data_IF_120342029393
#
_entry.id   IF_120342029393
#
_cell.length_a   1.000
_cell.length_b   1.000
_cell.length_c   1.000
_cell.angle_alpha   90.00
_cell.angle_beta   90.00
_cell.angle_gamma   90.00
#
_symmetry.space_group_name_H-M   'P 1'
#
loop_
_entity.id
_entity.type
_entity.pdbx_description
1 polymer ?
#
# COMPACT_ATOMS: atom_id res chain seq x y z
N UNK A 1 10.48 -9.22 0.19
CA UNK A 1 10.55 -8.83 1.52
C UNK A 1 8.92 -8.87 2.10
N UNK A 2 8.72 -9.92 2.64
CA UNK A 2 6.94 -10.40 3.32
C UNK A 2 6.42 -9.37 4.10
N UNK A 3 5.50 -9.17 4.16
CA UNK A 3 4.14 -8.48 5.24
C UNK A 3 3.10 -8.81 5.39
N UNK A 4 2.42 -8.81 6.21
CA UNK A 4 1.01 -9.21 6.58
C UNK A 4 -0.04 -7.45 6.87
N UNK A 5 -0.90 -7.41 6.41
CA UNK A 5 -1.83 -5.94 6.32
C UNK A 5 -2.83 -7.13 7.62
N UNK A 6 -2.89 -6.92 8.44
CA UNK A 6 -3.98 -7.23 9.87
C UNK A 6 -5.58 -6.39 9.87
N UNK A 7 -6.77 -6.62 9.02
CA UNK A 7 -7.64 -5.44 8.94
C UNK A 7 -8.33 -5.81 10.64
N UNK A 8 -8.32 -4.83 11.35
CA UNK A 8 -8.44 -4.34 13.02
C UNK A 8 -10.23 -5.39 12.94
N UNK A 9 -11.31 -4.64 12.16
CA UNK A 9 -12.40 -4.63 12.43
C UNK A 9 -13.28 -5.86 11.74
N UNK A 10 -12.44 -6.75 11.01
CA UNK A 10 -12.80 -8.31 10.47
C UNK A 10 -12.14 -9.20 10.85
N UNK A 11 -10.88 -8.94 11.40
CA UNK A 11 -9.76 -9.78 11.97
C UNK A 11 -8.97 -10.84 10.67
N UNK A 12 -9.02 -10.21 9.76
CA UNK A 12 -8.97 -10.56 8.15
C UNK A 12 -7.50 -10.57 8.19
N UNK A 13 -6.55 -10.96 6.99
CA UNK A 13 -5.46 -11.01 6.91
C UNK A 13 -5.29 -10.82 5.84
N UNK A 14 -4.31 -9.82 5.04
CA UNK A 14 -3.84 -9.65 3.58
C UNK A 14 -2.23 -9.97 3.59
N UNK A 15 -1.66 -11.00 2.56
CA UNK A 15 -0.21 -11.63 2.61
C UNK A 15 0.43 -10.71 1.67
N UNK A 16 1.25 -9.90 1.60
CA UNK A 16 1.98 -9.19 0.20
C UNK A 16 3.46 -9.33 0.35
N UNK A 17 4.00 -9.10 -0.56
CA UNK A 17 5.51 -9.46 -1.17
C UNK A 17 6.06 -7.33 -1.65
N UNK A 18 6.81 -6.98 -0.77
CA UNK A 18 7.68 -5.90 -1.44
C UNK A 18 8.62 -6.16 -1.76
N UNK A 19 9.01 -5.52 -2.89
CA UNK A 19 10.59 -5.42 -3.73
C UNK A 19 11.49 -5.15 -3.11
N UNK A 20 12.40 -5.99 -3.14
CA UNK A 20 13.86 -5.99 -2.30
C UNK A 20 15.24 -4.95 -2.76
N UNK A 21 14.67 -5.14 -4.15
CA UNK A 21 16.14 -4.07 -4.85
C UNK A 21 15.07 -2.30 -5.19
N UNK A 22 13.94 -2.17 -4.32
CA UNK A 22 13.43 -0.88 -4.70
C UNK A 22 13.63 -0.10 -3.27
N UNK A 23 14.43 0.77 -3.07
CA UNK A 23 15.18 1.96 -1.98
C UNK A 23 13.95 2.30 -1.42
N UNK A 24 12.49 2.24 -2.13
CA UNK A 24 11.41 2.85 -1.00
C UNK A 24 10.45 1.72 -0.31
N UNK A 25 10.50 0.82 -1.14
CA UNK A 25 9.83 -0.46 -0.71
C UNK A 25 11.02 -1.24 0.87
N UNK A 26 12.27 -0.87 0.19
CA UNK A 26 12.91 -1.17 1.80
C UNK A 26 12.64 -0.38 2.63
N UNK A 27 12.51 0.85 2.35
CA UNK A 27 12.45 2.06 3.84
C UNK A 27 11.21 2.06 4.25
N UNK A 28 10.22 1.52 3.22
CA UNK A 28 8.73 1.24 3.86
C UNK A 28 9.00 -0.02 5.05
N UNK A 29 9.46 -0.93 4.80
CA UNK A 29 9.03 -2.06 5.45
C UNK A 29 9.94 -1.86 6.39
N UNK A 30 11.25 -1.19 6.50
CA UNK A 30 11.87 -0.78 7.81
C UNK A 30 11.21 0.25 9.09
N UNK A 31 10.57 0.89 8.17
CA UNK A 31 9.15 1.47 9.30
C UNK A 31 8.55 0.77 10.07
N UNK A 32 7.60 -0.49 9.36
CA UNK A 32 6.73 -1.18 10.08
C UNK A 32 7.48 -2.14 11.65
N UNK A 33 6.43 -1.96 12.17
CA UNK A 33 4.97 -2.02 12.02
C UNK A 33 4.68 -0.53 12.10
N UNK A 34 3.19 -0.58 11.39
CA UNK A 34 2.67 0.48 11.15
C UNK A 34 1.21 0.32 11.49
N UNK A 35 0.47 1.56 12.22
CA UNK A 35 -1.20 1.07 12.36
C UNK A 35 -1.41 2.14 11.33
N UNK A 36 -2.53 2.57 10.54
CA UNK A 36 -2.88 2.84 9.83
C UNK A 36 -4.50 2.67 9.56
N UNK A 37 -4.95 4.33 9.10
CA UNK A 37 -6.78 4.31 8.91
C UNK A 37 -6.85 3.54 7.12
N UNK A 38 -7.27 2.86 6.59
CA UNK A 38 -7.45 2.75 5.06
C UNK A 38 -8.63 3.26 4.11
N UNK A 39 -8.86 4.58 3.89
CA UNK A 39 -9.74 4.62 3.32
C UNK A 39 -10.14 4.24 1.53
N UNK A 40 -11.34 4.33 1.00
CA UNK A 40 -11.18 3.93 -0.36
C UNK A 40 -11.42 5.26 -1.40
N UNK A 41 -10.54 5.20 -2.05
CA UNK A 41 -10.01 6.51 -2.97
C UNK A 41 -10.50 6.34 -4.47
N UNK A 42 -11.29 6.74 -5.61
CA UNK A 42 -11.53 6.12 -6.97
C UNK A 42 -12.50 5.14 -7.25
N UNK A 43 -12.67 4.36 -6.06
CA UNK A 43 -13.16 3.02 -6.36
C UNK A 43 -12.10 2.03 -6.74
N UNK A 44 -11.04 2.49 -6.46
CA UNK A 44 -10.05 1.71 -7.19
C UNK A 44 -8.59 1.19 -6.03
N UNK A 45 -8.42 2.19 -5.38
CA UNK A 45 -7.22 1.94 -4.43
C UNK A 45 -7.17 2.42 -3.32
N UNK A 46 -7.25 2.00 -2.00
CA UNK A 46 -7.51 2.06 -0.41
C UNK A 46 -5.94 2.76 -0.03
N UNK A 47 -6.58 4.11 0.15
CA UNK A 47 -5.54 5.28 0.67
C UNK A 47 -5.46 5.24 2.31
N UNK A 48 -4.06 5.60 2.95
CA UNK A 48 -3.53 6.22 4.04
C UNK A 48 -3.20 7.61 4.03
N UNK A 49 -3.61 8.09 5.56
CA UNK A 49 -2.75 9.05 5.65
C UNK A 49 -1.19 8.90 5.35
N UNK A 50 -0.70 10.46 5.11
CA UNK A 50 0.44 10.32 5.05
C UNK A 50 1.27 9.76 6.39
N UNK A 51 2.33 8.96 5.60
CA UNK A 51 3.46 8.27 6.27
C UNK A 51 4.27 9.66 7.28
N UNK A 52 4.70 9.07 8.41
CA UNK A 52 4.93 10.07 9.58
C UNK A 52 6.82 10.29 8.79
N UNK A 53 7.15 9.84 8.00
CA UNK A 53 8.26 9.53 7.62
C UNK A 53 8.25 9.22 6.00
N UNK A 54 8.55 10.47 5.47
CA UNK A 54 8.53 10.26 3.35
C UNK A 54 9.65 9.31 3.39
N UNK A 55 9.50 8.74 1.91
CA UNK A 55 9.96 7.42 1.62
C UNK A 55 11.08 8.06 0.55
N UNK A 56 11.82 7.46 0.17
CA UNK A 56 12.81 7.92 -0.66
C UNK A 56 12.26 8.07 -1.99
N UNK A 57 12.52 8.54 -3.07
CA UNK A 57 11.64 8.78 -4.58
C UNK A 57 12.49 8.74 -5.46
N UNK A 58 12.85 8.17 -6.40
CA UNK A 58 13.43 8.42 -7.55
C UNK A 58 12.86 7.99 -8.64
N UNK A 59 11.84 7.25 -8.74
CA UNK A 59 11.04 7.03 -10.29
C UNK A 59 10.05 8.36 -10.10
N UNK A 60 10.20 9.21 -11.98
CA UNK A 60 8.73 9.83 -12.61
C UNK A 60 7.44 9.52 -12.07
N UNK A 61 6.95 8.28 -11.78
CA UNK A 61 5.89 7.69 -11.75
C UNK A 61 5.41 6.39 -11.56
N UNK A 62 4.41 5.92 -11.83
CA UNK A 62 4.01 4.44 -12.11
C UNK A 62 2.37 4.55 -12.31
N UNK A 63 1.94 3.36 -13.06
CA UNK A 63 0.49 2.94 -13.53
C UNK A 63 -0.42 1.63 -12.34
N UNK A 64 -0.78 2.30 -11.15
CA UNK A 64 -1.51 1.40 -10.34
C UNK A 64 -2.36 0.40 -10.86
N UNK A 65 -1.83 -0.96 -10.45
CA UNK A 65 -2.05 -1.79 -11.20
C UNK A 65 -3.44 -2.72 -10.12
N UNK A 66 -3.84 -3.72 -10.19
CA UNK A 66 -4.81 -4.71 -9.27
C UNK A 66 -3.81 -5.19 -8.29
N UNK A 67 -3.61 -5.11 -7.19
CA UNK A 67 -3.23 -6.01 -6.21
C UNK A 67 -1.85 -4.90 -6.03
N UNK A 68 -1.48 -3.91 -6.60
CA UNK A 68 -0.09 -3.09 -5.99
C UNK A 68 -0.31 -2.47 -4.79
N UNK A 69 0.85 -2.27 -3.80
CA UNK A 69 1.02 -1.74 -3.23
C UNK A 69 2.32 -0.37 -3.85
N UNK A 70 1.69 0.47 -3.45
CA UNK A 70 2.48 1.93 -3.65
C UNK A 70 2.45 2.90 -2.86
N UNK A 71 3.49 4.13 -3.28
CA UNK A 71 3.38 5.24 -2.59
C UNK A 71 3.47 6.57 -3.41
N UNK A 72 2.41 7.38 -3.16
CA UNK A 72 2.21 8.57 -3.91
C UNK A 72 3.31 9.48 -3.46
N UNK A 73 4.45 9.80 -3.37
CA UNK A 73 5.05 10.75 -3.11
C UNK A 73 4.44 12.02 -2.81
N UNK A 74 3.81 12.69 -3.60
CA UNK A 74 3.06 14.30 -3.48
C UNK A 74 2.36 14.30 -1.68
N UNK A 75 1.73 12.94 -1.67
CA UNK A 75 0.83 13.39 -0.66
C UNK A 75 1.93 12.65 1.02
N UNK A 76 2.57 11.62 0.11
CA UNK A 76 3.34 10.67 1.09
C UNK A 76 2.64 9.82 1.65
N UNK A 77 1.51 9.66 1.32
CA UNK A 77 0.73 8.24 1.29
C UNK A 77 1.03 6.72 0.92
N UNK A 78 0.26 5.80 1.63
CA UNK A 78 0.50 4.58 0.92
C UNK A 78 -0.87 4.46 0.04
N UNK A 79 -0.73 3.99 -0.85
CA UNK A 79 -2.07 3.60 -1.70
C UNK A 79 -1.80 1.98 -2.41
N UNK A 80 -2.96 1.37 -2.56
CA UNK A 80 -3.24 -0.21 -2.38
C UNK A 80 -4.19 -0.32 -3.08
N UNK A 81 -4.17 -0.45 -4.83
CA UNK A 81 -5.04 -1.16 -5.48
C UNK A 81 -5.24 -2.29 -5.30
N UNK A 82 -6.94 -2.18 -5.14
CA UNK A 82 -7.67 -3.56 -5.60
C UNK A 82 -8.56 -3.39 -6.89
N UNK A 83 -8.57 -2.60 -7.79
CA UNK A 83 -8.84 -2.73 -8.84
C UNK A 83 -7.65 -1.86 -9.40
N UNK A 84 -7.44 -2.32 -11.06
CA UNK A 84 -6.86 -1.22 -11.91
C UNK A 84 -6.88 0.84 -12.05
N UNK A 85 -5.99 0.85 -11.46
CA UNK A 85 -6.35 2.68 -11.87
C UNK A 85 -7.00 3.06 -12.98
N UNK A 86 -8.28 3.25 -12.68
CA UNK A 86 -8.97 4.21 -14.10
C UNK A 86 -8.06 5.40 -14.40
N UNK A 87 -7.55 6.27 -13.91
CA UNK A 87 -6.62 7.13 -14.41
C UNK A 87 -5.16 6.92 -14.98
N UNK A 88 -4.94 5.87 -15.41
CA UNK A 88 -3.73 5.49 -15.36
C UNK A 88 -1.83 5.86 -14.81
N UNK A 89 -1.37 6.41 -15.62
CA UNK A 89 -0.26 6.57 -15.52
C UNK A 89 -0.19 8.10 -13.85
N UNK A 90 0.45 7.94 -13.02
CA UNK A 90 0.77 8.79 -11.91
C UNK A 90 2.06 9.01 -11.69
N UNK A 91 2.29 10.53 -11.62
CA UNK A 91 3.44 11.22 -11.68
C UNK A 91 3.94 10.92 -9.92
N UNK A 92 4.89 10.49 -9.67
CA UNK A 92 4.92 10.58 -8.38
C UNK A 92 4.55 9.23 -7.52
N UNK A 93 3.90 8.47 -8.57
CA UNK A 93 3.41 7.34 -7.82
C UNK A 93 4.61 6.30 -7.96
N UNK A 94 4.77 5.39 -6.58
CA UNK A 94 6.06 4.47 -6.65
C UNK A 94 5.33 3.26 -6.35
N UNK A 95 5.80 2.13 -6.87
CA UNK A 95 5.74 0.80 -7.08
C UNK A 95 6.51 0.40 -5.52
N UNK A 96 6.05 -0.12 -4.55
CA UNK A 96 6.13 -0.51 -3.84
C UNK A 96 6.57 -2.55 -3.49
N UNK A 97 5.16 -2.94 -4.12
CA UNK A 97 5.11 -4.35 -3.98
C UNK A 97 3.80 -5.15 -4.34
N UNK A 98 3.29 -6.22 -3.93
CA UNK A 98 2.23 -6.88 -4.33
C UNK A 98 1.61 -7.59 -3.46
N UNK A 99 0.03 -7.52 -3.07
CA UNK A 99 -0.57 -8.44 -2.69
C UNK A 99 -0.63 -9.96 -3.26
N UNK A 100 -0.43 -10.84 -2.52
CA UNK A 100 -0.18 -12.26 -3.25
C UNK A 100 -1.98 -12.90 -2.46
N UNK A 101 -2.48 -12.58 -1.39
CA UNK A 101 -3.63 -13.09 -0.90
C UNK A 101 -4.25 -12.35 -0.45
N UNK A 102 -5.44 -12.73 -0.44
CA UNK A 102 -6.87 -12.19 0.27
C UNK A 102 -7.09 -10.73 -0.07
N UNK A 103 -6.69 -10.32 -1.26
CA UNK A 103 -7.04 -8.95 -1.65
C UNK A 103 -8.56 -8.59 -1.93
N UNK A 104 -9.44 -9.45 -1.58
CA UNK A 104 -11.03 -9.24 -1.57
C UNK A 104 -11.26 -8.34 -0.61
N UNK A 105 -10.50 -8.55 0.26
CA UNK A 105 -10.67 -8.65 2.09
C UNK A 105 -10.55 -6.98 1.92
N UNK A 106 -9.88 -6.40 1.25
CA UNK A 106 -9.94 -4.98 0.66
C UNK A 106 -10.88 -4.11 0.23
N UNK A 107 -11.47 -4.50 -0.61
CA UNK A 107 -12.74 -4.00 -1.26
C UNK A 107 -13.96 -3.28 -0.23
N UNK A 108 -13.79 -3.42 0.82
CA UNK A 108 -15.37 -2.80 1.83
C UNK A 108 -14.12 -2.34 2.37
N UNK A 109 -12.70 -2.08 2.66
CA UNK A 109 -12.75 -0.69 3.43
C UNK A 109 -12.89 0.65 3.51
N UNK A 110 -13.46 1.15 4.16
CA UNK A 110 -13.82 2.83 3.95
C UNK A 110 -13.57 3.53 5.31
N UNK A 111 -12.48 3.76 6.02
CA UNK A 111 -12.42 4.33 7.04
C UNK A 111 -11.96 2.99 8.15
N UNK A 112 -11.75 1.75 8.00
CA UNK A 112 -11.02 0.79 8.85
C UNK A 112 -9.50 1.09 9.02
N UNK A 113 -9.33 1.08 10.62
CA UNK A 113 -7.75 0.80 10.62
C UNK A 113 -6.93 -0.55 10.70
N UNK A 114 -6.07 -0.60 10.00
CA UNK A 114 -4.85 -1.57 9.62
C UNK A 114 -3.66 -1.44 10.38
N UNK A 115 -3.16 -2.85 10.83
CA UNK A 115 -1.70 -2.61 11.21
C UNK A 115 -1.12 -3.70 10.24
N UNK A 116 0.03 -3.25 9.65
CA UNK A 116 1.36 -3.79 8.47
C UNK A 116 2.43 -4.11 9.10
N UNK A 117 2.56 -5.60 9.40
CA UNK A 117 3.71 -5.96 10.43
C UNK A 117 4.61 -6.54 8.96
N UNK A 118 5.59 -6.55 9.49
CA UNK A 118 7.17 -7.62 8.86
C UNK A 118 6.52 -9.08 8.79
N UNK A 119 6.79 -9.80 7.98
CA UNK A 119 6.38 -11.41 8.67
C UNK A 119 7.46 -12.18 8.18
N UNK A 120 8.20 -13.14 9.58
CA UNK A 120 9.57 -13.75 9.58
C UNK A 120 9.32 -15.16 9.00
#
# INVERSE_FOLDING_TARGET
MKIEIDIERTQQKVIATLAEDNPSALAFYQQLPLTLTLKDYAGAEKISPALLKPLPSNTNGYEGKQGDITYYAPWGNLAIFYRDSAVGYATGLIYLGKVEQNLAALDNLNGEKVTIRQVK
#
